data_IF_242655629086
#
_entry.id   IF_242655629086
#
_cell.length_a   1.000
_cell.length_b   1.000
_cell.length_c   1.000
_cell.angle_alpha   90.00
_cell.angle_beta   90.00
_cell.angle_gamma   90.00
#
_symmetry.space_group_name_H-M   'P 1'
#
loop_
_entity.id
_entity.type
_entity.pdbx_description
1 polymer ?
#
# COMPACT_ATOMS: atom_id res chain seq x y z
N UNK A 1 30.96 -13.09 -1.43
CA UNK A 1 29.84 -12.93 -2.55
C UNK A 1 28.93 -13.23 -0.91
N UNK A 2 28.15 -12.46 -0.44
CA UNK A 2 26.98 -12.77 0.63
C UNK A 2 26.79 -14.29 0.96
N UNK A 3 25.91 -14.64 0.03
CA UNK A 3 25.21 -16.14 -0.26
C UNK A 3 26.67 -17.05 -0.35
N UNK A 4 27.52 -16.54 -0.41
CA UNK A 4 28.88 -18.21 0.02
C UNK A 4 29.05 -18.01 1.50
N UNK A 5 28.91 -17.64 2.54
CA UNK A 5 29.09 -17.46 3.88
C UNK A 5 27.91 -18.33 4.23
N UNK A 6 26.66 -18.61 3.93
CA UNK A 6 25.74 -19.67 4.13
C UNK A 6 26.15 -20.98 4.14
N UNK A 7 25.71 -22.30 5.38
CA UNK A 7 26.12 -23.16 5.44
C UNK A 7 25.48 -23.88 4.33
N UNK A 8 26.30 -25.32 4.34
CA UNK A 8 25.96 -26.31 2.78
C UNK A 8 24.85 -27.24 3.95
N UNK A 9 24.13 -27.74 3.28
CA UNK A 9 22.98 -28.92 3.42
C UNK A 9 23.28 -30.05 2.32
N UNK A 10 22.74 -31.06 2.64
CA UNK A 10 22.62 -32.06 2.14
C UNK A 10 21.02 -31.95 1.74
N UNK A 11 20.50 -31.66 0.41
CA UNK A 11 19.12 -31.75 0.13
C UNK A 11 18.35 -32.85 -0.85
N UNK A 12 17.66 -33.53 0.03
CA UNK A 12 17.13 -34.93 -0.49
C UNK A 12 16.70 -34.47 -1.95
N UNK A 13 16.51 -34.97 -2.87
CA UNK A 13 16.13 -34.57 -4.25
C UNK A 13 15.10 -36.24 -4.99
N UNK A 14 14.10 -36.25 -4.84
CA UNK A 14 13.43 -37.35 -5.03
C UNK A 14 12.82 -37.58 -6.41
N UNK A 15 13.74 -38.66 -7.26
CA UNK A 15 13.11 -38.47 -8.78
C UNK A 15 11.96 -39.67 -9.45
N UNK A 16 11.25 -39.58 -8.19
CA UNK A 16 10.10 -40.50 -8.58
C UNK A 16 10.57 -42.50 -8.26
N UNK A 17 12.14 -42.71 -8.16
CA UNK A 17 12.23 -44.11 -7.87
C UNK A 17 13.38 -43.55 -6.86
N UNK A 18 14.39 -43.00 -6.81
CA UNK A 18 15.77 -43.17 -5.90
C UNK A 18 15.18 -41.38 -5.47
N UNK A 19 15.70 -41.12 -3.81
CA UNK A 19 16.52 -40.10 -3.13
C UNK A 19 17.97 -39.95 -3.35
N UNK A 20 18.16 -38.62 -4.55
CA UNK A 20 19.90 -38.58 -4.45
C UNK A 20 20.05 -37.16 -4.04
N UNK A 21 20.54 -37.21 -3.00
CA UNK A 21 21.51 -36.01 -2.00
C UNK A 21 21.97 -35.11 -2.72
N UNK A 22 21.72 -33.70 -2.96
CA UNK A 22 22.62 -32.28 -3.97
C UNK A 22 23.04 -31.85 -2.34
N UNK A 23 24.10 -31.14 -3.09
CA UNK A 23 24.69 -30.03 -1.98
C UNK A 23 24.45 -29.07 -2.16
N UNK A 24 23.57 -27.74 -1.44
CA UNK A 24 22.39 -26.75 -1.48
C UNK A 24 23.33 -26.20 -0.28
N UNK A 25 22.82 -25.04 -0.61
CA UNK A 25 23.23 -23.33 -0.03
C UNK A 25 21.86 -23.65 1.36
N UNK A 26 22.01 -23.30 2.29
CA UNK A 26 20.81 -23.23 3.63
C UNK A 26 20.45 -21.62 3.25
N UNK A 27 20.02 -21.60 2.43
CA UNK A 27 19.00 -19.88 2.38
C UNK A 27 18.03 -19.43 3.12
N UNK A 28 17.58 -20.49 3.61
CA UNK A 28 16.01 -20.55 4.89
C UNK A 28 16.47 -19.66 6.17
N UNK A 29 18.11 -19.82 6.33
CA UNK A 29 18.85 -19.40 7.28
C UNK A 29 18.44 -17.93 7.12
N UNK A 30 17.92 -17.06 8.86
CA UNK A 30 18.08 -15.80 8.51
C UNK A 30 19.13 -15.16 9.39
N UNK A 31 19.23 -13.61 9.45
CA UNK A 31 20.60 -13.46 10.27
C UNK A 31 19.54 -11.86 10.22
N UNK A 32 19.68 -11.36 11.34
CA UNK A 32 19.22 -9.80 11.57
C UNK A 32 20.62 -9.15 12.50
N UNK A 33 20.01 -7.96 12.25
CA UNK A 33 21.14 -6.69 13.58
C UNK A 33 20.50 -6.84 14.73
N UNK A 34 20.95 -7.29 15.53
CA UNK A 34 19.89 -6.54 17.26
C UNK A 34 19.64 -4.93 17.21
N UNK A 35 18.75 -4.79 17.64
CA UNK A 35 17.85 -3.35 18.08
C UNK A 35 19.16 -2.41 18.63
N UNK A 36 19.89 -2.54 19.63
CA UNK A 36 20.94 -1.86 19.59
C UNK A 36 21.63 -1.52 18.80
N UNK A 37 22.39 -2.68 17.77
CA UNK A 37 23.18 -1.43 17.03
C UNK A 37 22.17 -0.93 15.70
N UNK A 38 21.03 -1.09 15.36
CA UNK A 38 20.12 -0.63 14.74
C UNK A 38 19.58 0.46 15.01
N UNK A 39 19.44 1.07 16.68
CA UNK A 39 19.01 2.17 17.16
C UNK A 39 20.35 2.94 18.03
N UNK A 40 21.49 2.50 17.96
CA UNK A 40 22.22 2.76 19.30
C UNK A 40 23.07 4.39 18.72
N UNK A 41 23.41 5.32 19.38
CA UNK A 41 23.75 6.61 18.83
C UNK A 41 25.21 5.98 18.40
N UNK A 42 25.38 6.85 17.10
CA UNK A 42 26.97 6.67 16.41
C UNK A 42 27.31 5.97 15.71
N UNK A 43 26.53 4.12 15.89
CA UNK A 43 26.27 3.86 15.25
C UNK A 43 26.23 3.65 13.97
N UNK A 44 25.31 4.32 13.57
CA UNK A 44 24.78 4.40 11.84
C UNK A 44 25.16 6.29 11.52
N UNK A 45 25.07 6.04 10.49
CA UNK A 45 24.52 7.64 9.36
C UNK A 45 23.50 7.42 8.74
N UNK A 46 22.38 8.54 8.99
CA UNK A 46 21.37 8.77 8.27
C UNK A 46 21.82 9.18 6.98
N UNK A 47 21.32 8.64 5.67
CA UNK A 47 21.32 9.22 4.30
C UNK A 47 20.17 9.26 3.60
N UNK A 48 19.81 9.88 2.18
CA UNK A 48 19.34 10.10 1.68
C UNK A 48 19.07 9.66 0.38
N UNK A 49 18.37 8.39 0.12
CA UNK A 49 18.91 7.80 -1.35
C UNK A 49 18.69 8.54 -2.30
N UNK A 50 19.75 8.65 -3.22
CA UNK A 50 19.44 9.89 -4.70
C UNK A 50 18.44 8.78 -5.51
N UNK A 51 17.89 9.20 -6.60
CA UNK A 51 17.17 8.90 -7.84
C UNK A 51 17.90 7.83 -8.39
N UNK A 52 17.64 6.67 -8.36
CA UNK A 52 18.61 6.02 -9.44
C UNK A 52 19.55 5.13 -8.67
N UNK A 53 19.69 5.14 -7.63
CA UNK A 53 21.11 4.78 -6.53
C UNK A 53 20.65 3.36 -5.99
N UNK A 54 21.36 2.43 -6.17
CA UNK A 54 21.21 1.36 -5.53
C UNK A 54 22.09 0.79 -4.60
N UNK A 55 22.08 -0.07 -3.79
CA UNK A 55 22.37 -0.40 -2.44
C UNK A 55 23.95 -1.11 -2.93
N UNK A 56 24.03 -1.10 -3.68
CA UNK A 56 25.43 -1.85 -4.36
C UNK A 56 26.46 -0.30 -4.46
N UNK A 57 26.06 0.61 -4.90
CA UNK A 57 26.52 2.17 -5.21
C UNK A 57 26.59 2.76 -3.95
N UNK A 58 26.08 2.56 -3.32
CA UNK A 58 25.84 3.09 -1.86
C UNK A 58 27.43 2.17 -1.28
N UNK A 59 27.55 1.07 -0.87
CA UNK A 59 28.00 0.13 -0.57
C UNK A 59 29.78 0.19 -0.84
N UNK A 60 29.66 0.77 -2.54
CA UNK A 60 30.98 0.60 -2.47
C UNK A 60 31.03 2.15 -2.55
N UNK A 61 31.06 3.52 -2.17
CA UNK A 61 31.10 4.67 -1.59
C UNK A 61 31.35 4.77 -0.29
N UNK A 62 30.60 3.67 0.32
CA UNK A 62 31.10 3.97 2.00
C UNK A 62 31.79 2.85 2.53
N UNK A 63 31.79 1.88 1.90
CA UNK A 63 32.64 0.76 2.29
C UNK A 63 33.95 0.29 1.60
N UNK A 64 33.65 0.53 0.46
CA UNK A 64 34.85 0.71 -1.14
C UNK A 64 34.74 -0.81 -1.42
N UNK A 65 33.44 -1.13 -1.30
CA UNK A 65 33.17 -2.83 -1.58
C UNK A 65 32.14 -2.97 -2.03
N UNK A 66 31.00 -2.79 -3.11
CA UNK A 66 29.65 -3.31 -3.42
C UNK A 66 29.82 -4.76 -3.08
N UNK A 67 29.91 -5.61 -3.19
CA UNK A 67 29.27 -6.81 -2.53
C UNK A 67 29.32 -6.66 -1.02
N UNK A 68 29.12 -5.68 -0.26
CA UNK A 68 28.70 -5.21 1.07
C UNK A 68 27.30 -4.58 1.12
N UNK A 69 26.74 -4.47 -0.40
CA UNK A 69 25.30 -4.05 -0.16
C UNK A 69 24.36 -5.34 0.80
N UNK A 70 24.95 -5.72 0.90
CA UNK A 70 23.39 -6.97 1.98
C UNK A 70 23.73 -6.13 3.53
N UNK A 71 24.84 -5.82 3.80
CA UNK A 71 24.69 -4.72 4.98
C UNK A 71 23.87 -3.68 5.22
N UNK A 72 23.93 -2.94 3.91
CA UNK A 72 23.19 -1.93 3.54
C UNK A 72 21.82 -2.51 3.59
N UNK A 73 21.29 -3.41 3.03
CA UNK A 73 19.64 -3.87 3.61
C UNK A 73 19.78 -4.39 4.84
N UNK A 74 20.69 -4.65 5.41
CA UNK A 74 20.26 -5.44 6.20
C UNK A 74 19.93 -4.26 7.99
N UNK A 75 21.16 -3.32 7.76
CA UNK A 75 20.66 -1.97 8.56
C UNK A 75 19.31 -1.67 8.23
N UNK A 76 18.37 -1.88 7.28
CA UNK A 76 17.22 -1.15 6.78
C UNK A 76 16.12 -2.28 7.35
N UNK A 77 16.45 -3.58 7.46
CA UNK A 77 15.67 -4.69 7.32
C UNK A 77 15.13 -5.11 5.94
N UNK A 78 15.41 -4.56 5.12
CA UNK A 78 14.71 -4.78 3.52
C UNK A 78 15.46 -5.97 3.03
N UNK A 79 14.01 -6.78 3.45
CA UNK A 79 14.11 -8.26 2.51
C UNK A 79 14.15 -8.60 1.36
N UNK A 80 13.60 -7.64 0.43
CA UNK A 80 12.70 -7.55 -0.88
C UNK A 80 13.01 -6.04 -1.22
N UNK A 81 14.92 -6.47 -1.96
CA UNK A 81 15.04 -5.29 -2.64
C UNK A 81 14.31 -4.43 -3.76
N UNK A 82 13.37 -5.31 -4.49
CA UNK A 82 12.64 -5.22 -5.49
C UNK A 82 11.09 -4.26 -5.55
N UNK A 83 10.72 -3.97 -3.98
CA UNK A 83 9.86 -3.61 -3.48
C UNK A 83 9.95 -3.08 -2.11
N UNK A 84 10.69 -3.05 -1.57
CA UNK A 84 11.46 -2.32 -0.25
C UNK A 84 12.37 -1.36 -0.92
N UNK A 85 12.99 -1.17 -1.34
CA UNK A 85 13.93 -0.41 -1.64
C UNK A 85 13.19 1.10 -2.18
N UNK A 86 13.92 2.35 -2.50
CA UNK A 86 13.72 3.62 -2.64
C UNK A 86 13.50 3.44 -4.42
N UNK A 87 12.36 3.83 -5.16
CA UNK A 87 12.46 3.66 -6.40
C UNK A 87 12.04 5.42 -6.95
N UNK A 88 13.25 5.78 -7.94
CA UNK A 88 12.67 6.96 -8.56
C UNK A 88 11.52 7.17 -9.08
N UNK A 89 10.90 8.57 -9.27
CA UNK A 89 10.21 9.33 -9.51
C UNK A 89 9.45 8.43 -10.54
N UNK A 90 10.27 8.26 -11.66
CA UNK A 90 9.35 7.79 -12.86
C UNK A 90 9.41 5.83 -13.34
N UNK A 91 10.07 5.23 -11.99
CA UNK A 91 9.91 3.61 -12.11
C UNK A 91 8.94 3.71 -11.08
N UNK A 92 8.65 4.80 -10.17
CA UNK A 92 7.25 4.65 -9.44
C UNK A 92 6.20 4.82 -9.82
N UNK A 93 5.66 5.47 -11.19
CA UNK A 93 5.15 6.14 -11.54
C UNK A 93 4.70 5.04 -12.45
N UNK A 94 5.55 4.11 -13.20
CA UNK A 94 5.42 2.71 -14.36
C UNK A 94 4.50 1.80 -12.73
N UNK A 95 5.23 1.25 -11.46
CA UNK A 95 5.05 0.51 -10.90
C UNK A 95 3.62 0.94 -10.31
N UNK A 96 2.96 2.13 -10.22
CA UNK A 96 1.70 2.42 -9.84
C UNK A 96 0.78 1.76 -10.82
N UNK A 97 0.97 2.54 -12.41
CA UNK A 97 -0.24 2.06 -13.05
C UNK A 97 -0.29 0.61 -13.41
N UNK A 98 1.07 -0.07 -13.37
CA UNK A 98 0.96 -1.84 -13.13
C UNK A 98 0.09 -2.48 -12.23
N UNK A 99 0.57 -1.90 -10.64
CA UNK A 99 -0.45 -2.26 -9.82
C UNK A 99 -1.78 -2.13 -9.62
N UNK A 100 -2.47 -0.59 -10.15
CA UNK A 100 -3.00 -0.53 -10.00
C UNK A 100 -4.10 -0.63 -11.41
N UNK A 101 -4.04 -1.53 -12.24
CA UNK A 101 -4.85 -1.20 -13.68
C UNK A 101 -6.10 -0.99 -13.27
N UNK A 102 -6.95 -0.83 -14.72
CA UNK A 102 -8.23 -1.07 -14.91
C UNK A 102 -9.18 0.82 -13.59
N UNK A 103 -10.25 0.30 -14.39
CA UNK A 103 -11.42 1.71 -13.79
C UNK A 103 -11.92 1.21 -12.42
N UNK A 104 -11.92 2.48 -11.51
CA UNK A 104 -12.30 2.19 -10.41
C UNK A 104 -14.00 2.68 -10.64
N UNK A 105 -14.83 1.91 -10.30
CA UNK A 105 -16.43 2.63 -10.41
C UNK A 105 -17.15 2.47 -8.99
N UNK A 106 -17.25 3.93 -8.83
CA UNK A 106 -18.01 4.24 -7.54
C UNK A 106 -19.72 3.97 -7.35
N UNK A 107 -20.34 3.33 -6.63
CA UNK A 107 -21.54 2.85 -6.78
C UNK A 107 -22.50 3.38 -5.39
N UNK A 108 -23.35 3.44 -5.60
CA UNK A 108 -25.09 3.32 -4.54
C UNK A 108 -26.22 2.23 -4.72
N UNK A 109 -26.49 1.92 -3.76
CA UNK A 109 -27.84 1.39 -4.53
C UNK A 109 -29.23 2.66 -4.82
N UNK A 110 -30.35 2.48 -5.71
CA UNK A 110 -31.05 3.54 -6.31
C UNK A 110 -31.60 4.57 -5.30
N UNK A 111 -31.61 4.10 -4.05
CA UNK A 111 -31.88 5.27 -3.16
C UNK A 111 -30.30 6.43 -2.32
N UNK A 112 -29.65 5.42 -3.04
CA UNK A 112 -28.18 6.59 -2.67
C UNK A 112 -27.42 6.33 -1.15
N UNK A 113 -28.11 4.94 -0.82
CA UNK A 113 -27.22 3.99 0.10
C UNK A 113 -26.28 3.09 -0.24
N UNK A 114 -25.59 2.78 0.78
CA UNK A 114 -24.52 1.45 0.35
C UNK A 114 -25.47 0.09 -0.02
N UNK A 115 -25.03 -0.72 -0.61
CA UNK A 115 -25.67 -1.92 -1.47
C UNK A 115 -23.93 -2.89 -0.87
N UNK A 116 -24.39 -3.17 -0.11
CA UNK A 116 -23.33 -4.53 0.72
C UNK A 116 -24.32 -5.84 0.56
N UNK A 117 -23.72 -6.62 -0.98
CA UNK A 117 -23.95 -7.90 -1.30
C UNK A 117 -22.82 -8.66 -0.85
N UNK A 118 -22.98 -9.73 -0.01
CA UNK A 118 -21.80 -10.74 -0.08
C UNK A 118 -21.70 -11.58 -1.31
N UNK A 119 -22.56 -11.62 -2.12
CA UNK A 119 -22.31 -12.27 -3.59
C UNK A 119 -21.94 -11.01 -4.61
N UNK A 120 -21.55 -10.10 -4.40
CA UNK A 120 -20.75 -9.45 -5.38
C UNK A 120 -19.28 -9.64 -5.07
N UNK A 121 -18.50 -11.17 -6.21
CA UNK A 121 -17.34 -11.45 -5.56
C UNK A 121 -16.72 -11.21 -7.18
N UNK A 122 -15.61 -11.01 -6.93
CA UNK A 122 -14.73 -11.29 -8.00
C UNK A 122 -15.31 -12.41 -9.35
N UNK A 123 -15.73 -12.20 -10.55
CA UNK A 123 -16.11 -12.91 -11.81
C UNK A 123 -17.36 -12.44 -12.29
N UNK A 124 -18.11 -11.50 -11.57
CA UNK A 124 -19.51 -11.36 -11.59
C UNK A 124 -19.49 -10.49 -12.51
N UNK A 125 -20.29 -10.33 -13.28
CA UNK A 125 -20.64 -9.19 -14.27
C UNK A 125 -21.41 -8.14 -13.92
N UNK A 126 -20.85 -6.69 -14.25
CA UNK A 126 -21.69 -5.78 -14.66
C UNK A 126 -22.27 -5.01 -15.79
N UNK A 127 -23.22 -4.93 -16.00
CA UNK A 127 -24.02 -4.23 -17.36
C UNK A 127 -24.88 -2.93 -17.27
N UNK A 128 -24.35 -2.50 -18.57
CA UNK A 128 -25.05 -0.79 -18.32
C UNK A 128 -25.24 -0.84 -19.42
N UNK A 129 -26.80 -0.49 -20.15
CA UNK A 129 -26.77 -0.31 -21.12
C UNK A 129 -26.17 -1.00 -22.55
N UNK A 130 -26.70 -2.56 -22.27
CA UNK A 130 -26.06 -3.31 -23.35
C UNK A 130 -24.78 -3.59 -23.48
N UNK A 131 -23.86 -2.88 -22.92
CA UNK A 131 -22.40 -3.49 -22.33
C UNK A 131 -22.46 -3.77 -21.40
N UNK A 132 -21.49 -5.17 -21.16
CA UNK A 132 -21.14 -5.81 -20.24
C UNK A 132 -19.71 -6.38 -20.19
N UNK A 133 -19.43 -6.28 -18.51
CA UNK A 133 -17.65 -6.70 -18.15
C UNK A 133 -17.89 -7.26 -16.78
N UNK A 134 -16.44 -7.85 -16.78
CA UNK A 134 -16.50 -8.84 -15.53
C UNK A 134 -15.79 -7.95 -14.22
N UNK A 135 -16.69 -8.12 -13.24
CA UNK A 135 -15.93 -7.32 -12.13
C UNK A 135 -14.44 -8.19 -11.57
N UNK A 136 -13.46 -7.02 -11.55
CA UNK A 136 -12.23 -7.50 -11.26
C UNK A 136 -11.56 -8.24 -9.65
N UNK A 137 -12.27 -6.84 -8.86
CA UNK A 137 -12.51 -6.68 -7.54
C UNK A 137 -13.45 -6.15 -6.88
N UNK A 138 -13.76 -6.15 -6.25
CA UNK A 138 -14.91 -5.34 -5.36
C UNK A 138 -14.73 -4.69 -3.02
N UNK A 139 -14.70 -3.59 -3.09
CA UNK A 139 -14.78 -3.14 -2.18
C UNK A 139 -15.47 -2.83 -1.66
N UNK A 140 -16.64 -3.92 -0.31
CA UNK A 140 -17.85 -3.01 -0.27
C UNK A 140 -18.03 -2.06 0.97
N UNK A 141 -16.71 -1.55 1.20
CA UNK A 141 -16.02 -0.51 2.09
C UNK A 141 -16.43 0.45 1.74
N UNK A 142 -15.94 0.98 0.17
CA UNK A 142 -16.05 2.16 -0.36
C UNK A 142 -17.31 2.07 -1.59
N UNK A 143 -18.19 0.99 -1.66
CA UNK A 143 -19.03 0.60 -2.47
C UNK A 143 -17.74 0.94 -4.02
N UNK A 144 -16.66 0.34 -4.53
CA UNK A 144 -16.07 0.54 -5.14
C UNK A 144 -15.86 -0.71 -6.25
N UNK A 145 -16.05 -1.07 -7.62
CA UNK A 145 -15.67 -2.11 -8.43
C UNK A 145 -14.65 -1.52 -9.04
N UNK A 146 -13.75 -2.69 -8.92
CA UNK A 146 -12.50 -3.06 -10.61
C UNK A 146 -13.03 -3.59 -11.19
N UNK A 147 -12.74 -2.77 -12.63
CA UNK A 147 -12.99 -3.14 -13.97
C UNK A 147 -11.93 -2.78 -15.38
N UNK A 148 -12.11 -3.22 -16.10
CA UNK A 148 -11.11 -3.58 -17.43
C UNK A 148 -11.50 -2.30 -18.34
N UNK A 149 -12.92 -2.24 -17.92
CA UNK A 149 -13.62 -1.26 -19.73
C UNK A 149 -13.80 -0.14 -19.07
N UNK A 150 -13.46 0.95 -20.55
CA UNK A 150 -14.16 1.85 -20.13
C UNK A 150 -15.03 2.28 -20.86
N UNK A 151 -16.10 1.88 -21.12
CA UNK A 151 -17.48 1.73 -21.93
C UNK A 151 -18.52 2.09 -20.86
N UNK A 152 -18.20 2.38 -19.62
CA UNK A 152 -19.22 3.20 -18.56
C UNK A 152 -19.24 3.79 -18.38
N UNK A 153 -20.62 4.66 -17.86
CA UNK A 153 -20.84 6.16 -17.26
C UNK A 153 -21.41 5.95 -16.32
N UNK A 154 -21.44 7.16 -15.41
CA UNK A 154 -22.44 7.75 -14.24
C UNK A 154 -23.84 7.49 -14.72
N UNK A 155 -24.92 6.69 -13.83
CA UNK A 155 -25.96 6.11 -14.09
C UNK A 155 -26.45 4.99 -13.46
N UNK A 156 -27.96 4.24 -13.80
CA UNK A 156 -28.17 3.13 -13.68
C UNK A 156 -27.29 2.00 -14.31
N UNK A 157 -26.97 0.47 -13.28
CA UNK A 157 -26.12 -0.27 -14.08
C UNK A 157 -27.02 -1.76 -13.11
N UNK A 158 -26.82 -2.39 -13.43
CA UNK A 158 -26.80 -3.93 -13.03
C UNK A 158 -25.69 -4.76 -12.88
N UNK A 159 -25.63 -5.37 -11.62
CA UNK A 159 -24.72 -6.65 -11.10
C UNK A 159 -25.30 -7.64 -11.18
N UNK A 160 -25.20 -8.78 -12.12
CA UNK A 160 -25.90 -10.12 -12.10
C UNK A 160 -24.84 -10.88 -11.29
N UNK A 161 -25.52 -10.90 -10.18
CA UNK A 161 -25.11 -12.13 -9.15
C UNK A 161 -25.66 -13.66 -9.20
N UNK A 162 -25.28 -14.66 -8.59
CA UNK A 162 -26.26 -15.64 -8.36
C UNK A 162 -27.19 -15.55 -8.14
N UNK A 163 -28.52 -15.69 -9.15
CA UNK A 163 -30.06 -16.07 -8.15
C UNK A 163 -30.38 -14.69 -8.64
N UNK A 164 -30.07 -13.65 -8.89
CA UNK A 164 -30.34 -12.60 -8.59
C UNK A 164 -29.27 -11.31 -9.47
N UNK A 165 -30.33 -10.05 -9.85
CA UNK A 165 -29.67 -8.64 -10.21
C UNK A 165 -29.98 -7.83 -9.43
N UNK A 166 -28.67 -7.19 -9.20
CA UNK A 166 -28.61 -6.26 -8.15
C UNK A 166 -29.01 -4.52 -9.11
N UNK A 167 -29.64 -3.86 -8.57
CA UNK A 167 -30.03 -2.80 -9.58
C UNK A 167 -28.52 -1.35 -8.53
N UNK A 168 -27.72 -1.19 -9.12
CA UNK A 168 -26.68 -0.17 -8.35
C UNK A 168 -26.98 1.35 -10.01
N UNK A 169 -26.68 2.74 -8.75
CA UNK A 169 -26.20 3.44 -9.63
C UNK A 169 -24.98 4.08 -9.37
N UNK A 170 -23.95 3.96 -10.49
CA UNK A 170 -22.85 3.92 -10.86
C UNK A 170 -22.39 5.89 -10.81
N UNK A 171 -21.66 6.28 -9.80
CA UNK A 171 -21.58 7.83 -9.11
C UNK A 171 -20.38 8.23 -10.11
N UNK A 172 -19.27 7.55 -10.04
CA UNK A 172 -18.29 8.03 -10.76
C UNK A 172 -17.37 6.66 -11.31
N UNK A 173 -16.95 6.96 -12.44
CA UNK A 173 -14.81 5.82 -13.01
C UNK A 173 -14.53 6.94 -12.76
N UNK A 174 -13.25 5.90 -12.52
CA UNK A 174 -11.64 7.17 -12.72
C UNK A 174 -10.93 5.98 -12.84
N UNK A 175 -9.59 6.12 -13.32
CA UNK A 175 -8.30 4.75 -13.71
C UNK A 175 -8.24 4.85 -11.94
N UNK A 176 -7.70 3.43 -11.59
CA UNK A 176 -7.83 2.93 -10.44
C UNK A 176 -6.43 3.48 -9.96
N UNK A 177 -5.33 3.88 -10.38
CA UNK A 177 -4.18 4.35 -9.32
C UNK A 177 -4.53 5.50 -9.19
N UNK A 178 -5.55 6.77 -9.88
CA UNK A 178 -5.75 7.85 -9.19
C UNK A 178 -6.80 7.68 -8.43
N UNK A 179 -7.61 6.74 -8.20
CA UNK A 179 -9.08 6.39 -7.11
C UNK A 179 -8.31 6.89 -5.53
N UNK A 180 -9.35 6.60 -4.74
CA UNK A 180 -9.19 6.87 -3.52
C UNK A 180 -8.97 5.60 -2.95
N UNK A 181 -7.78 5.69 -2.16
CA UNK A 181 -7.22 4.59 -1.41
C UNK A 181 -7.43 4.60 0.32
N UNK A 182 -7.40 5.77 0.72
CA UNK A 182 -8.34 6.04 1.99
C UNK A 182 -8.50 7.33 2.44
N UNK A 183 -9.44 7.77 3.29
CA UNK A 183 -9.66 9.73 3.53
C UNK A 183 -8.64 9.68 4.54
N UNK A 184 -8.19 11.45 5.20
CA UNK A 184 -7.72 11.53 5.95
C UNK A 184 -8.70 12.54 6.78
N UNK A 185 -8.88 12.86 7.76
CA UNK A 185 -10.02 14.03 8.54
C UNK A 185 -9.02 14.48 9.36
N UNK A 186 -8.78 15.86 9.15
CA UNK A 186 -8.20 17.18 10.45
C UNK A 186 -9.30 17.46 10.77
N UNK A 187 -9.21 16.75 12.38
CA UNK A 187 -9.91 17.96 13.23
C UNK A 187 -9.18 19.16 13.82
N UNK A 188 -9.82 19.89 14.20
CA UNK A 188 -8.94 20.46 15.49
C UNK A 188 -9.47 19.96 17.18
N UNK A 189 -7.89 20.20 17.77
CA UNK A 189 -7.63 19.42 18.68
C UNK A 189 -8.18 20.81 20.07
N UNK A 190 -8.12 20.33 20.91
CA UNK A 190 -8.38 21.63 22.27
C UNK A 190 -6.97 21.90 23.00
N UNK A 191 -5.77 21.79 21.81
CA UNK A 191 -5.51 22.63 21.84
C UNK A 191 -5.37 24.04 20.90
N UNK A 192 -5.15 24.73 21.49
CA UNK A 192 -5.06 26.01 20.48
C UNK A 192 -4.40 26.38 19.43
N UNK A 193 -4.65 25.49 17.98
CA UNK A 193 -3.75 25.90 17.11
C UNK A 193 -3.10 24.60 16.92
N UNK A 194 -3.14 23.26 17.29
CA UNK A 194 -2.75 22.33 16.58
C UNK A 194 -4.19 21.84 16.18
N UNK A 195 -3.94 20.76 15.25
CA UNK A 195 -4.94 19.79 14.10
C UNK A 195 -4.10 18.02 14.39
N UNK A 196 -5.04 17.25 14.10
CA UNK A 196 -4.87 16.21 14.48
C UNK A 196 -5.16 15.73 13.27
N UNK A 197 -4.77 14.38 12.36
CA UNK A 197 -5.14 14.14 11.38
C UNK A 197 -5.68 12.89 11.85
N UNK A 198 -7.30 12.21 11.09
CA UNK A 198 -7.53 10.57 11.42
C UNK A 198 -7.35 9.98 10.25
N UNK A 199 -6.61 8.87 9.96
CA UNK A 199 -6.87 8.20 8.83
C UNK A 199 -8.17 7.26 9.65
N UNK A 200 -9.14 7.57 8.25
CA UNK A 200 -10.62 7.12 8.19
C UNK A 200 -10.27 6.03 7.38
N UNK A 201 -10.63 4.62 7.54
CA UNK A 201 -10.69 3.51 6.73
C UNK A 201 -12.25 4.03 5.99
N UNK A 202 -12.40 3.25 5.03
CA UNK A 202 -13.39 3.15 3.84
C UNK A 202 -14.34 2.98 4.33
N UNK A 203 -14.87 2.41 5.70
CA UNK A 203 -15.95 2.14 6.47
C UNK A 203 -16.76 3.64 7.14
N UNK A 204 -15.95 3.99 7.73
CA UNK A 204 -16.47 5.52 8.37
C UNK A 204 -16.84 6.15 7.51
N UNK A 205 -17.01 6.40 5.49
CA UNK A 205 -17.17 7.01 4.66
C UNK A 205 -17.79 6.56 3.79
N UNK A 206 -18.57 5.24 3.89
CA UNK A 206 -19.39 4.23 2.77
C UNK A 206 -20.51 4.34 2.66
N UNK A 207 -20.94 5.37 3.12
CA UNK A 207 -22.82 5.52 2.61
C UNK A 207 -22.90 6.45 1.03
N UNK A 208 -21.87 6.30 0.27
CA UNK A 208 -22.16 6.77 -0.81
C UNK A 208 -21.76 8.10 -0.74
N UNK A 209 -21.72 9.15 0.54
CA UNK A 209 -20.97 10.31 0.56
C UNK A 209 -19.43 10.69 0.57
N UNK A 210 -18.92 9.72 0.72
CA UNK A 210 -17.42 9.94 0.31
C UNK A 210 -16.69 10.40 -0.94
N UNK A 211 -16.96 10.42 -2.12
CA UNK A 211 -17.32 10.75 -3.51
C UNK A 211 -17.99 12.15 -3.40
N UNK A 212 -18.44 12.38 -2.30
CA UNK A 212 -19.13 14.33 -2.25
C UNK A 212 -18.01 14.77 -1.48
N UNK A 213 -17.71 16.24 -2.00
CA UNK A 213 -17.43 16.97 -1.30
C UNK A 213 -17.49 17.60 -0.06
N UNK A 214 -17.11 16.36 0.67
CA UNK A 214 -17.24 16.72 2.34
C UNK A 214 -16.20 18.35 2.40
N UNK A 215 -16.93 19.56 3.20
CA UNK A 215 -15.63 20.20 3.96
C UNK A 215 -15.40 20.99 2.72
N UNK A 216 -15.79 21.29 0.91
CA UNK A 216 -15.14 21.50 0.14
C UNK A 216 -14.10 20.65 -0.77
N UNK A 217 -13.97 19.34 -0.38
CA UNK A 217 -12.96 18.65 -1.50
C UNK A 217 -13.84 18.57 -2.60
N UNK A 218 -13.20 19.20 -3.43
CA UNK A 218 -13.57 19.04 -4.87
C UNK A 218 -13.26 18.27 -5.48
N UNK A 219 -12.50 16.96 -5.14
CA UNK A 219 -11.98 16.28 -6.61
C UNK A 219 -13.37 15.09 -6.13
N UNK A 220 -14.28 14.91 -5.86
CA UNK A 220 -15.35 13.95 -5.00
C UNK A 220 -16.41 14.52 -5.11
N UNK A 221 -16.52 15.57 -6.37
CA UNK A 221 -17.89 16.38 -6.46
C UNK A 221 -18.72 16.79 -5.02
N UNK A 222 -19.91 17.30 -4.87
CA UNK A 222 -20.40 17.87 -3.93
C UNK A 222 -21.66 16.56 -3.78
N UNK A 223 -21.64 16.81 -1.90
CA UNK A 223 -22.07 15.57 -1.35
C UNK A 223 -23.63 16.09 -2.07
N UNK A 224 -24.12 14.68 -2.64
CA UNK A 224 -25.34 15.11 -2.74
C UNK A 224 -26.65 14.97 -1.33
N UNK A 225 -27.10 16.18 -0.81
CA UNK A 225 -27.61 16.30 0.27
C UNK A 225 -27.09 15.85 1.55
N UNK A 226 -25.60 15.80 0.98
CA UNK A 226 -24.84 15.80 2.64
C UNK A 226 -24.01 17.00 2.96
N UNK A 227 -24.44 17.20 4.31
CA UNK A 227 -23.18 18.77 4.62
C UNK A 227 -22.54 18.09 5.44
N UNK A 228 -21.06 18.84 5.89
CA UNK A 228 -20.30 18.14 6.74
C UNK A 228 -21.09 18.06 8.25
N UNK A 229 -21.79 18.71 8.70
CA UNK A 229 -22.52 17.95 10.04
C UNK A 229 -23.27 16.72 9.64
N UNK A 230 -24.25 15.98 8.44
CA UNK A 230 -24.31 15.49 8.54
C UNK A 230 -23.95 14.35 8.72
N UNK A 231 -22.44 14.12 8.19
CA UNK A 231 -21.58 13.50 7.53
C UNK A 231 -20.80 12.85 9.11
N UNK A 232 -20.33 13.89 10.00
CA UNK A 232 -20.42 13.98 11.55
C UNK A 232 -20.91 13.62 12.05
N UNK A 233 -22.06 13.64 12.34
CA UNK A 233 -23.44 13.27 12.83
C UNK A 233 -23.51 11.70 12.90
N UNK A 234 -23.89 11.45 11.41
CA UNK A 234 -23.73 9.92 11.31
C UNK A 234 -22.66 9.51 10.85
N UNK A 235 -21.45 9.77 10.84
CA UNK A 235 -20.63 8.74 10.46
C UNK A 235 -19.24 8.66 11.52
N UNK A 236 -18.89 9.80 11.86
CA UNK A 236 -17.70 10.39 12.33
C UNK A 236 -17.80 10.49 14.01
N UNK A 237 -18.97 11.33 14.40
CA UNK A 237 -19.22 11.20 15.62
C UNK A 237 -19.69 10.29 16.42
N UNK A 238 -20.58 9.57 15.89
CA UNK A 238 -20.83 8.33 15.82
C UNK A 238 -20.17 7.19 16.16
N UNK A 239 -18.84 6.88 15.52
CA UNK A 239 -18.22 5.82 15.48
C UNK A 239 -16.99 6.26 16.58
N UNK A 240 -16.35 7.57 16.31
CA UNK A 240 -15.26 8.29 16.73
C UNK A 240 -15.09 8.94 17.77
N UNK A 241 -16.51 8.91 18.41
CA UNK A 241 -16.84 9.99 19.72
C UNK A 241 -16.14 11.60 19.65
N UNK A 242 -16.03 11.92 18.45
CA UNK A 242 -15.73 13.08 17.83
C UNK A 242 -16.59 13.99 18.18
N UNK A 243 -17.15 15.89 18.86
CA UNK A 243 -17.96 16.13 18.99
C UNK A 243 -17.23 17.29 18.07
N UNK A 244 -17.87 18.12 17.65
CA UNK A 244 -17.25 19.85 17.10
C UNK A 244 -17.78 19.72 15.33
N UNK A 245 -17.92 20.76 14.82
CA UNK A 245 -18.29 21.26 13.26
C UNK A 245 -16.88 21.43 12.05
N UNK A 246 -15.91 21.31 13.26
CA UNK A 246 -15.17 21.56 12.37
C UNK A 246 -13.64 20.82 12.02
N UNK A 247 -14.41 20.27 11.00
CA UNK A 247 -13.17 19.27 10.29
C UNK A 247 -13.18 18.88 8.90
N UNK A 248 -11.81 18.77 7.66
CA UNK A 248 -11.59 19.37 6.54
C UNK A 248 -11.53 17.55 6.62
N UNK A 249 -12.07 17.06 5.13
CA UNK A 249 -11.75 15.59 4.64
C UNK A 249 -11.71 15.62 3.88
N UNK A 250 -10.48 14.60 3.16
CA UNK A 250 -9.96 14.43 1.64
C UNK A 250 -9.51 13.13 1.29
N UNK A 251 -9.65 12.87 0.34
CA UNK A 251 -9.02 11.60 -0.28
C UNK A 251 -7.70 11.15 -0.27
N UNK A 252 -7.14 10.39 -0.11
CA UNK A 252 -5.46 10.30 -0.40
C UNK A 252 -5.53 8.85 -1.47
N UNK A 253 -5.16 9.24 -3.16
CA UNK A 253 -5.34 8.42 -4.13
C UNK A 253 -4.38 6.97 -3.57
N UNK A 254 -4.90 6.23 -4.52
CA UNK A 254 -3.64 5.02 -4.84
C UNK A 254 -2.29 5.72 -4.71
N UNK A 255 -2.11 6.40 -6.25
CA UNK A 255 -1.16 6.93 -6.33
C UNK A 255 -0.24 7.67 -5.11
N UNK A 256 -1.21 8.80 -4.46
CA UNK A 256 -0.20 9.62 -3.77
C UNK A 256 0.23 8.33 -1.97
N UNK A 257 -0.52 7.76 -1.75
CA UNK A 257 -0.18 6.83 -0.64
C UNK A 257 0.78 6.23 -1.18
N UNK A 258 1.16 5.22 -2.32
CA UNK A 258 2.64 5.12 -3.04
C UNK A 258 3.77 5.72 -3.24
N UNK A 259 3.19 6.58 -3.45
CA UNK A 259 4.16 7.94 -3.58
C UNK A 259 4.96 8.27 -1.92
N UNK A 260 4.39 8.44 -1.01
CA UNK A 260 4.30 8.62 0.42
C UNK A 260 5.34 7.78 0.82
N UNK A 261 4.43 6.88 0.52
CA UNK A 261 5.09 5.09 1.05
C UNK A 261 6.55 4.75 0.63
N UNK A 262 6.92 5.61 -0.46
CA UNK A 262 8.30 5.38 -1.27
C UNK A 262 9.21 6.09 -0.78
N UNK A 263 8.70 7.50 -0.13
CA UNK A 263 9.24 8.52 0.06
C UNK A 263 9.53 8.21 1.56
N UNK A 264 8.95 7.33 2.33
CA UNK A 264 9.56 6.93 3.98
C UNK A 264 10.75 5.58 3.41
N UNK A 265 10.54 5.55 2.63
CA UNK A 265 11.99 4.69 2.31
C UNK A 265 13.08 5.41 1.88
N UNK A 266 13.21 6.55 1.31
CA UNK A 266 14.36 7.63 1.11
C UNK A 266 15.67 7.90 1.93
N UNK A 267 14.93 8.04 3.46
CA UNK A 267 16.25 8.08 4.31
C UNK A 267 16.51 6.50 5.06
N UNK A 268 17.40 6.62 5.02
CA UNK A 268 17.95 4.51 5.53
C UNK A 268 18.70 5.22 6.64
N UNK A 269 19.24 4.07 7.41
CA UNK A 269 20.26 4.21 8.13
C UNK A 269 21.47 3.12 7.59
N UNK A 270 22.51 3.99 7.56
CA UNK A 270 23.95 3.10 7.17
C UNK A 270 24.56 2.96 8.19
N UNK A 271 25.58 1.85 8.31
CA UNK A 271 26.25 1.10 9.40
C UNK A 271 27.42 1.98 9.34
N UNK A 272 27.81 2.91 10.36
CA UNK A 272 29.53 3.77 10.34
C UNK A 272 30.53 2.91 9.48
N UNK A 273 31.53 3.17 8.97
CA UNK A 273 32.45 2.38 8.37
C UNK A 273 33.16 1.79 9.29
N UNK A 274 33.74 2.46 10.44
CA UNK A 274 34.71 1.91 11.39
C UNK A 274 34.01 0.27 11.99
N UNK A 275 32.70 0.26 12.02
CA UNK A 275 32.05 -1.20 12.19
C UNK A 275 31.84 -2.13 11.40
N UNK A 276 32.61 -2.04 10.07
CA UNK A 276 32.13 -2.63 9.08
C UNK A 276 33.10 -4.32 9.45
N UNK A 277 34.27 -4.46 9.51
CA UNK A 277 34.88 -5.47 9.82
C UNK A 277 34.41 -6.17 11.17
N UNK A 278 33.84 -5.74 12.10
CA UNK A 278 32.99 -6.13 13.28
C UNK A 278 32.24 -6.89 12.60
N UNK A 279 30.69 -6.29 11.73
CA UNK A 279 29.87 -6.75 11.21
C UNK A 279 30.06 -8.42 10.34
N UNK A 280 31.06 -8.14 9.15
CA UNK A 280 31.51 -8.88 8.88
C UNK A 280 31.55 -10.13 9.43
N UNK A 281 32.85 -10.22 10.37
CA UNK A 281 33.12 -11.20 11.25
C UNK A 281 31.69 -11.80 12.28
N UNK A 282 30.74 -10.88 12.77
CA UNK A 282 30.02 -11.12 13.67
C UNK A 282 28.42 -12.23 12.32
N UNK A 283 28.83 -11.72 11.40
CA UNK A 283 27.73 -12.19 10.27
C UNK A 283 28.24 -13.92 10.07
N UNK A 284 29.90 -13.88 10.38
CA UNK A 284 30.26 -15.15 9.43
C UNK A 284 30.33 -16.44 11.04
N UNK A 285 30.59 -15.69 11.86
CA UNK A 285 30.43 -16.54 12.94
C UNK A 285 28.73 -16.99 13.77
N UNK A 286 27.73 -16.07 13.32
CA UNK A 286 26.27 -16.57 12.86
C UNK A 286 25.58 -17.45 11.61
N UNK A 287 26.71 -17.38 10.99
CA UNK A 287 26.22 -18.08 9.97
C UNK A 287 27.24 -19.71 9.93
N UNK A 288 28.20 -19.89 10.69
CA UNK A 288 28.95 -20.99 10.91
C UNK A 288 28.43 -22.07 12.19
N UNK A 289 27.15 -21.29 12.59
CA UNK A 289 26.48 -22.72 13.73
C UNK A 289 25.32 -23.49 13.10
#
# INVERSE_FOLDING_TARGET
>A
MYFNKFPVLQYPIYNGTTITPIVARNLLRRVALSDNVREGNGIFILYDVKDGERPEHIAERLYGDPMLHWLVLLMNTVIDPYHGWYKSAAIMEEYIQKKYTGYSVFFTDLSGGLLYDSDIIPGVTLTQAGTSTTIEDFDPMMCKLIIQSTQFSTGNAYIEVPGATLEINIRKIEQTYIAAHHFKINRPTDDVGANETIIVDSLSISNGYYHNSIGGVSDFGAPIGATASNFYDTYIGKYMGISGDAFTAYAVSNLIYEMDLNETKRTIKLLHPRYKDRAIRELDNLLKV
#
